data_IF_202277122960
#
_entry.id   IF_202277122960
#
_cell.length_a   1.000
_cell.length_b   1.000
_cell.length_c   1.000
_cell.angle_alpha   90.00
_cell.angle_beta   90.00
_cell.angle_gamma   90.00
#
_symmetry.space_group_name_H-M   'P 1'
#
loop_
_entity.id
_entity.type
_entity.pdbx_description
1 polymer ?
#
# COMPACT_ATOMS: atom_id res chain seq x y z
N UNK A 1 -14.96 12.66 5.12
CA UNK A 1 -15.77 11.86 5.69
C UNK A 1 -15.52 12.64 7.20
N UNK A 2 -16.24 13.15 8.20
CA UNK A 2 -16.50 13.95 9.35
C UNK A 2 -16.90 13.04 10.13
N UNK A 3 -15.71 12.04 10.32
CA UNK A 3 -16.29 10.84 11.49
C UNK A 3 -15.22 11.39 12.73
N UNK A 4 -15.62 12.59 13.58
CA UNK A 4 -14.99 13.16 14.66
C UNK A 4 -14.32 11.99 15.76
N UNK A 5 -15.09 11.06 16.10
CA UNK A 5 -14.48 9.87 16.48
C UNK A 5 -13.58 9.23 16.13
N UNK A 6 -13.01 9.32 15.21
CA UNK A 6 -11.78 8.50 14.11
C UNK A 6 -10.37 9.73 14.11
N UNK A 7 -10.69 10.95 14.63
CA UNK A 7 -9.62 11.78 15.00
C UNK A 7 -8.19 11.32 15.84
N UNK A 8 -8.51 10.53 17.00
CA UNK A 8 -7.37 9.84 16.96
C UNK A 8 -6.24 8.98 15.63
N UNK A 9 -6.76 8.98 15.20
CA UNK A 9 -6.24 7.75 14.37
C UNK A 9 -6.11 8.93 12.56
N UNK A 10 -6.85 9.27 12.58
CA UNK A 10 -6.62 10.16 11.22
C UNK A 10 -5.41 10.52 10.63
N UNK A 11 -4.53 11.01 11.40
CA UNK A 11 -3.36 11.46 11.48
C UNK A 11 -2.27 10.13 11.23
N UNK A 12 -2.09 9.15 11.98
CA UNK A 12 -1.92 8.15 11.94
C UNK A 12 -1.76 6.59 10.87
N UNK A 13 -2.90 7.02 10.04
CA UNK A 13 -3.13 5.98 9.50
C UNK A 13 -3.48 6.97 8.22
N UNK A 14 -3.50 7.74 7.68
CA UNK A 14 -3.34 9.03 7.15
C UNK A 14 -4.97 8.80 6.50
N UNK A 15 -5.95 9.37 6.18
CA UNK A 15 -7.08 9.35 6.24
C UNK A 15 -6.94 9.60 4.51
N UNK A 16 -6.81 10.43 4.40
CA UNK A 16 -6.40 11.67 3.43
C UNK A 16 -5.21 11.88 2.74
N UNK A 17 -5.34 11.16 1.73
CA UNK A 17 -3.42 11.05 1.08
C UNK A 17 -3.49 10.65 -0.30
N UNK A 18 -2.58 11.38 -1.01
CA UNK A 18 -2.50 10.44 -2.56
C UNK A 18 -1.86 9.38 -2.51
N UNK A 19 -2.32 8.52 -3.71
CA UNK A 19 -1.48 6.83 -3.41
C UNK A 19 0.32 6.92 -3.43
N UNK A 20 0.61 7.80 -4.29
CA UNK A 20 1.85 8.44 -4.30
C UNK A 20 2.81 9.27 -3.93
N UNK A 21 2.23 10.12 -2.92
CA UNK A 21 2.99 11.11 -1.83
C UNK A 21 3.25 10.18 -0.67
N UNK A 22 4.97 10.79 -0.21
CA UNK A 22 5.54 9.63 0.55
C UNK A 22 4.66 9.95 2.26
N UNK A 23 4.54 8.91 3.39
CA UNK A 23 4.14 9.34 4.50
C UNK A 23 5.05 10.43 4.69
N UNK A 24 4.34 11.64 5.71
CA UNK A 24 5.22 12.05 6.75
C UNK A 24 6.18 11.59 7.66
N UNK A 25 7.44 11.30 7.85
CA UNK A 25 8.52 10.70 8.35
C UNK A 25 7.87 10.53 10.01
N UNK A 26 7.11 11.53 10.64
CA UNK A 26 6.92 11.16 11.89
C UNK A 26 5.82 9.85 11.69
N UNK A 27 4.84 9.33 10.84
CA UNK A 27 4.05 8.23 11.04
C UNK A 27 4.76 7.15 10.39
N UNK A 28 5.62 7.63 9.39
CA UNK A 28 6.40 6.54 8.57
C UNK A 28 7.75 5.27 9.37
N UNK A 29 7.96 6.57 10.64
CA UNK A 29 8.85 5.88 11.65
C UNK A 29 7.92 5.77 12.75
N UNK A 30 6.57 5.60 12.95
CA UNK A 30 5.98 5.46 14.08
C UNK A 30 6.08 3.92 14.56
N UNK A 31 7.36 3.40 15.10
CA UNK A 31 7.37 2.24 15.81
C UNK A 31 6.43 1.98 17.03
N UNK A 32 4.97 2.14 16.81
CA UNK A 32 3.97 1.55 17.68
C UNK A 32 2.64 0.74 17.05
N UNK A 33 2.50 -0.35 17.80
CA UNK A 33 1.30 -0.79 17.38
C UNK A 33 0.00 -0.28 17.54
N UNK A 34 -1.31 -0.58 17.10
CA UNK A 34 -2.42 -0.21 17.68
C UNK A 34 -2.96 -0.40 18.99
N UNK A 35 -3.15 0.02 20.11
CA UNK A 35 -3.55 0.05 21.80
C UNK A 35 -5.23 -0.36 21.36
N UNK A 36 -5.49 -1.13 22.48
CA UNK A 36 -6.48 -1.63 22.62
C UNK A 36 -7.23 -0.54 22.57
N UNK A 37 -7.97 0.69 23.20
CA UNK A 37 -8.73 1.59 22.29
C UNK A 37 -8.43 2.18 20.85
N UNK A 38 -7.27 2.36 20.12
CA UNK A 38 -7.25 2.20 18.85
C UNK A 38 -8.02 1.28 17.94
N UNK A 39 -7.82 -0.34 18.22
CA UNK A 39 -8.57 -1.49 17.45
C UNK A 39 -10.12 -1.21 17.29
N UNK A 40 -11.02 -0.95 18.08
CA UNK A 40 -12.79 -0.29 17.42
C UNK A 40 -12.44 1.04 16.47
N UNK A 41 -11.94 1.59 16.93
CA UNK A 41 -11.50 2.52 15.69
C UNK A 41 -10.97 2.31 14.33
N UNK A 42 -9.91 1.60 14.45
CA UNK A 42 -9.51 0.56 13.04
C UNK A 42 -10.35 -0.29 12.46
N UNK A 43 -11.39 -0.80 13.29
CA UNK A 43 -12.10 -1.78 12.26
C UNK A 43 -13.45 -0.50 11.54
N UNK A 44 -13.52 0.38 12.69
CA UNK A 44 -15.25 1.15 12.73
C UNK A 44 -14.39 2.25 10.93
N UNK A 45 -13.35 2.55 11.23
CA UNK A 45 -12.77 3.04 9.92
C UNK A 45 -12.50 2.41 8.60
N UNK A 46 -12.71 0.99 8.75
CA UNK A 46 -12.05 -0.20 7.74
C UNK A 46 -13.53 -0.03 6.85
N UNK A 47 -14.81 -0.29 8.06
CA UNK A 47 -15.83 -0.50 7.44
C UNK A 47 -16.49 0.76 6.71
N UNK A 48 -16.36 2.18 7.44
CA UNK A 48 -16.08 3.52 6.10
C UNK A 48 -15.65 3.41 4.92
N UNK A 49 -14.49 2.93 5.05
CA UNK A 49 -13.40 2.83 3.98
C UNK A 49 -14.10 2.10 2.68
N UNK A 50 -14.58 0.75 2.99
CA UNK A 50 -15.21 -0.52 2.56
C UNK A 50 -16.22 0.38 1.93
N UNK A 51 -17.46 0.91 2.44
CA UNK A 51 -18.92 1.67 1.94
C UNK A 51 -18.66 2.73 1.10
N UNK A 52 -17.01 3.26 1.18
CA UNK A 52 -16.71 4.63 0.01
C UNK A 52 -15.90 3.45 -1.15
N UNK A 53 -15.32 2.86 -1.01
CA UNK A 53 -15.16 1.44 -1.84
C UNK A 53 -16.08 1.36 -2.94
N UNK A 54 -16.83 0.27 -2.15
CA UNK A 54 -18.45 -0.12 -3.01
C UNK A 54 -18.87 1.13 -3.50
N UNK A 55 -19.42 2.49 -3.13
CA UNK A 55 -20.16 3.17 -4.24
C UNK A 55 -18.93 3.95 -4.76
N UNK A 56 -17.54 3.81 -4.98
CA UNK A 56 -16.59 4.07 -6.35
C UNK A 56 -16.50 3.24 -7.30
N UNK A 57 -16.80 1.69 -6.97
CA UNK A 57 -17.11 0.65 -7.87
C UNK A 57 -18.46 0.98 -8.68
N UNK A 58 -19.23 1.38 -8.02
CA UNK A 58 -20.68 1.66 -8.35
C UNK A 58 -20.79 2.65 -9.25
N UNK A 59 -19.68 3.76 -9.85
CA UNK A 59 -19.60 5.00 -10.93
C UNK A 59 -18.93 3.92 -11.95
N UNK A 60 -19.65 4.09 -12.94
CA UNK A 60 -18.94 3.84 -14.28
C UNK A 60 -18.01 5.08 -15.03
N UNK A 61 -16.98 5.18 -14.99
CA UNK A 61 -15.99 6.49 -15.30
C UNK A 61 -15.73 6.33 -17.00
N UNK A 62 -15.94 5.22 -17.12
CA UNK A 62 -16.33 5.34 -18.95
C UNK A 62 -16.99 6.25 -19.65
N UNK A 63 -16.64 7.08 -20.37
CA UNK A 63 -17.81 8.02 -20.71
C UNK A 63 -18.67 6.89 -22.17
N UNK A 64 -20.17 7.46 -22.15
CA UNK A 64 -20.77 6.56 -23.28
C UNK A 64 -20.35 6.36 -24.76
N UNK A 65 -19.42 7.57 -24.78
CA UNK A 65 -19.15 7.95 -26.46
C UNK A 65 -17.45 7.44 -26.48
N UNK A 66 -16.79 6.42 -25.62
CA UNK A 66 -15.40 5.83 -25.46
C UNK A 66 -15.19 5.19 -26.78
N UNK A 67 -14.22 5.28 -27.04
CA UNK A 67 -13.76 4.20 -28.15
C UNK A 67 -13.02 3.03 -27.59
N UNK A 68 -13.29 1.49 -27.85
CA UNK A 68 -13.17 0.64 -27.43
C UNK A 68 -11.55 0.70 -27.28
N UNK A 69 -10.58 1.42 -27.79
CA UNK A 69 -9.43 1.36 -27.34
C UNK A 69 -9.26 2.49 -25.95
N UNK A 70 -9.58 3.70 -25.44
CA UNK A 70 -9.73 4.25 -24.55
C UNK A 70 -10.43 3.65 -23.85
N UNK A 71 -11.75 3.01 -23.82
CA UNK A 71 -12.66 1.80 -22.79
C UNK A 71 -11.40 1.25 -22.02
N UNK A 72 -10.38 0.22 -23.49
CA UNK A 72 -9.16 -0.35 -22.48
C UNK A 72 -8.31 0.04 -21.59
N UNK A 73 -8.16 1.51 -21.83
CA UNK A 73 -7.00 2.27 -20.93
C UNK A 73 -7.94 2.53 -19.70
N UNK A 74 -9.01 2.87 -20.25
CA UNK A 74 -9.50 3.70 -18.51
C UNK A 74 -9.98 2.01 -17.48
N UNK A 75 -9.93 0.83 -18.02
CA UNK A 75 -10.40 -0.33 -17.46
C UNK A 75 -8.89 -0.80 -16.79
N UNK A 76 -7.67 -0.41 -17.66
CA UNK A 76 -6.69 -0.98 -17.18
C UNK A 76 -5.92 -0.26 -16.06
N UNK A 77 -6.23 1.43 -16.45
CA UNK A 77 -5.64 2.05 -14.80
C UNK A 77 -6.70 2.18 -13.80
N UNK A 78 -8.20 1.81 -14.12
CA UNK A 78 -8.93 1.55 -13.32
C UNK A 78 -8.42 0.18 -11.81
N UNK A 79 -8.08 -0.98 -13.04
CA UNK A 79 -7.67 -2.51 -12.22
C UNK A 79 -6.33 -2.40 -11.62
N UNK A 80 -5.73 -1.03 -11.92
CA UNK A 80 -4.31 -0.83 -10.89
C UNK A 80 -4.78 -0.11 -9.40
N UNK A 81 -5.86 0.45 -9.64
CA UNK A 81 -6.11 1.26 -8.33
C UNK A 81 -6.77 0.20 -8.08
N UNK A 82 -7.52 -0.56 -8.26
CA UNK A 82 -8.59 -1.64 -7.06
C UNK A 82 -7.90 -2.55 -6.95
N UNK A 83 -6.38 -3.01 -7.42
CA UNK A 83 -5.50 -3.88 -6.50
C UNK A 83 -4.57 -3.14 -5.66
N UNK A 84 -4.30 -2.35 -5.62
CA UNK A 84 -3.76 -1.30 -4.68
C UNK A 84 -4.74 -1.45 -3.48
N UNK A 85 -5.94 -0.62 -3.61
CA UNK A 85 -6.84 -0.88 -2.56
C UNK A 85 -7.57 -2.05 -2.24
N UNK A 86 -7.36 -3.08 -2.61
CA UNK A 86 -7.36 -4.27 -2.07
C UNK A 86 -6.35 -4.72 -1.18
N UNK A 87 -4.86 -4.35 -1.92
CA UNK A 87 -3.83 -4.64 -0.91
C UNK A 87 -3.73 -3.45 0.96
N UNK A 88 -4.31 -2.76 0.17
CA UNK A 88 -4.53 -1.46 1.27
C UNK A 88 -5.39 -2.38 2.36
N UNK A 89 -6.27 -2.90 1.58
CA UNK A 89 -7.60 -3.88 3.10
C UNK A 89 -6.43 -5.28 3.85
N UNK A 90 -5.53 -5.36 2.88
CA UNK A 90 -4.70 -6.89 3.53
C UNK A 90 -4.17 -6.00 5.19
N UNK A 91 -3.57 -4.78 4.73
CA UNK A 91 -2.43 -3.76 5.49
C UNK A 91 -3.45 -3.26 6.83
N UNK A 92 -4.77 -3.46 6.63
CA UNK A 92 -6.08 -2.84 7.34
C UNK A 92 -5.84 -3.81 8.06
N UNK A 93 -6.01 -5.07 7.85
CA UNK A 93 -6.37 -6.30 8.69
C UNK A 93 -5.52 -6.66 9.39
N UNK A 94 -4.10 -6.66 8.58
CA UNK A 94 -2.85 -7.04 9.75
C UNK A 94 -2.32 -5.96 11.22
N UNK A 95 -2.78 -4.75 10.50
CA UNK A 95 -2.81 -3.29 11.71
C UNK A 95 -3.63 -3.74 12.58
N UNK A 96 -5.26 -4.23 12.41
CA UNK A 96 -5.85 -4.79 13.27
C UNK A 96 -5.32 -5.56 14.22
N UNK A 97 -5.15 -6.74 13.51
CA UNK A 97 -4.54 -7.87 14.31
C UNK A 97 -3.16 -7.71 15.19
N UNK A 98 -2.67 -5.97 15.12
CA UNK A 98 -0.94 -5.83 15.59
C UNK A 98 -0.54 -6.51 15.49
N UNK A 99 -0.26 -6.52 13.89
CA UNK A 99 0.89 -7.49 13.48
C UNK A 99 2.15 -6.77 12.75
N UNK A 100 2.03 -5.16 12.29
CA UNK A 100 2.66 -4.28 12.07
C UNK A 100 2.47 -3.28 12.42
N UNK A 101 3.08 -2.50 12.79
CA UNK A 101 3.26 -1.08 13.46
C UNK A 101 2.68 0.06 12.38
N UNK A 102 2.33 1.34 12.84
CA UNK A 102 1.92 2.64 12.04
C UNK A 102 3.10 3.23 11.27
N UNK A 103 4.10 2.45 11.64
CA UNK A 103 5.17 2.72 10.38
C UNK A 103 5.52 2.05 9.32
N UNK A 104 5.28 0.66 10.10
CA UNK A 104 5.04 -0.14 8.55
C UNK A 104 4.00 -0.13 7.51
N UNK A 105 2.99 0.06 8.32
CA UNK A 105 1.74 0.44 7.80
C UNK A 105 2.00 1.51 6.59
N UNK A 106 2.25 2.59 7.03
CA UNK A 106 2.51 4.23 6.16
C UNK A 106 3.35 3.78 5.19
N UNK A 107 4.65 3.08 5.38
CA UNK A 107 6.14 2.89 4.32
C UNK A 107 5.25 1.62 3.73
N UNK A 108 4.39 0.51 3.97
CA UNK A 108 3.88 -0.35 3.30
C UNK A 108 2.52 0.37 1.78
N UNK A 109 1.64 1.07 2.67
CA UNK A 109 0.59 1.60 1.58
C UNK A 109 1.29 2.37 0.97
N UNK A 110 2.38 3.16 1.24
CA UNK A 110 3.06 3.83 0.20
C UNK A 110 3.44 3.13 -1.11
N UNK A 111 4.26 2.17 -0.57
CA UNK A 111 4.71 1.15 -1.72
C UNK A 111 4.01 0.78 -2.51
N UNK A 112 2.70 0.16 -1.92
CA UNK A 112 1.61 -0.52 -2.80
C UNK A 112 0.81 0.78 -3.93
N UNK A 113 0.58 1.69 -3.25
CA UNK A 113 0.10 3.36 -4.37
C UNK A 113 0.73 3.86 -5.02
N UNK A 114 2.10 3.72 -4.97
CA UNK A 114 3.55 4.25 -5.98
C UNK A 114 3.66 3.53 -6.80
N UNK A 115 3.63 1.93 -6.70
CA UNK A 115 3.28 0.62 -7.74
C UNK A 115 2.18 0.78 -8.81
N UNK A 116 0.90 1.07 -8.64
CA UNK A 116 0.27 1.35 -9.19
C UNK A 116 0.05 2.33 -9.75
N UNK A 117 0.26 3.86 -9.29
CA UNK A 117 0.45 5.07 -10.12
C UNK A 117 1.81 4.96 -11.18
N UNK A 118 3.09 4.78 -10.46
CA UNK A 118 3.95 4.36 -11.76
C UNK A 118 3.34 3.30 -13.27
N UNK A 119 3.04 2.77 -12.58
CA UNK A 119 2.20 1.28 -13.62
C UNK A 119 0.91 1.89 -14.28
N UNK A 120 0.10 3.08 -14.02
CA UNK A 120 -0.53 3.97 -14.96
C UNK A 120 0.46 5.02 -15.52
N UNK A 121 1.13 6.01 -14.92
CA UNK A 121 1.95 6.62 -16.05
C UNK A 121 3.21 5.80 -16.79
N UNK A 122 3.69 4.58 -16.93
CA UNK A 122 3.99 4.03 -17.84
C UNK A 122 3.43 3.47 -18.93
N UNK A 123 2.02 2.92 -18.25
CA UNK A 123 0.93 2.31 -19.45
C UNK A 123 0.42 4.16 -20.80
N UNK A 124 0.40 4.89 -19.97
CA UNK A 124 0.57 5.99 -20.37
C UNK A 124 1.36 6.82 -21.39
N UNK A 125 2.18 6.69 -20.71
CA UNK A 125 4.03 7.14 -21.48
C UNK A 125 3.67 6.36 -22.53
N UNK A 126 3.80 4.55 -22.62
CA UNK A 126 3.54 3.24 -23.27
C UNK A 126 2.30 4.29 -24.74
N UNK A 127 1.52 4.53 -24.81
CA UNK A 127 0.42 4.85 -25.63
C UNK A 127 1.12 6.39 -26.53
N UNK A 128 2.27 7.17 -26.21
CA UNK A 128 2.24 7.69 -26.58
C UNK A 128 3.50 7.50 -27.33
N UNK A 129 3.72 6.44 -27.85
CA UNK A 129 4.75 5.69 -28.54
C UNK A 129 4.01 5.75 -29.70
N UNK A 130 4.61 6.49 -31.27
CA UNK A 130 4.48 6.14 -32.54
C UNK A 130 4.21 4.75 -32.94
N UNK A 131 5.12 3.89 -33.07
CA UNK A 131 4.98 2.54 -33.23
C UNK A 131 4.05 1.79 -32.32
N UNK A 132 3.66 1.02 -33.30
CA UNK A 132 2.29 0.10 -32.54
C UNK A 132 2.75 -0.87 -32.37
N UNK A 133 3.84 -1.42 -32.32
CA UNK A 133 4.56 -2.64 -31.62
C UNK A 133 5.48 -2.49 -30.53
N UNK A 134 6.01 -1.20 -30.23
CA UNK A 134 6.78 -0.73 -29.30
C UNK A 134 5.89 -0.07 -28.35
N UNK A 135 4.37 0.55 -28.47
CA UNK A 135 3.45 0.63 -27.79
C UNK A 135 2.58 -0.60 -26.91
N UNK A 136 2.70 -1.85 -28.02
CA UNK A 136 2.48 -3.00 -26.84
C UNK A 136 3.32 -3.40 -26.31
N UNK A 137 4.46 -3.55 -27.04
CA UNK A 137 5.53 -3.94 -25.90
C UNK A 137 5.79 -3.56 -24.29
N UNK A 138 5.80 -2.01 -24.59
CA UNK A 138 5.69 -0.85 -23.51
C UNK A 138 4.21 -1.07 -22.60
N UNK A 139 3.30 -1.60 -23.25
CA UNK A 139 2.30 -1.68 -22.05
C UNK A 139 2.52 -2.91 -21.38
N UNK A 140 2.61 -4.10 -22.06
CA UNK A 140 2.53 -5.08 -21.52
C UNK A 140 4.00 -5.46 -20.50
N UNK A 141 5.35 -4.74 -21.17
CA UNK A 141 6.40 -4.41 -19.55
C UNK A 141 5.91 -3.68 -18.13
N UNK A 142 5.04 -2.26 -18.60
CA UNK A 142 4.48 -2.02 -17.20
C UNK A 142 3.13 -2.79 -16.92
N UNK A 143 3.21 -3.31 -17.53
CA UNK A 143 1.69 -4.49 -16.81
C UNK A 143 2.68 -5.79 -15.97
N UNK A 144 3.51 -6.22 -16.57
CA UNK A 144 4.90 -7.66 -15.70
C UNK A 144 5.58 -6.58 -14.52
N UNK A 145 6.01 -5.46 -14.32
CA UNK A 145 6.51 -4.50 -13.09
C UNK A 145 5.42 -4.69 -12.26
N UNK A 146 4.06 -4.14 -12.76
CA UNK A 146 3.01 -4.22 -11.65
C UNK A 146 2.75 -5.61 -11.00
N UNK A 147 2.94 -6.75 -11.79
CA UNK A 147 2.38 -7.96 -11.32
C UNK A 147 3.80 -8.36 -10.37
N UNK A 148 4.93 -7.80 -10.69
CA UNK A 148 5.70 -9.04 -10.39
C UNK A 148 5.94 -7.72 -8.77
N UNK A 149 6.02 -6.55 -8.63
CA UNK A 149 5.63 -5.90 -7.34
C UNK A 149 4.47 -6.81 -6.67
N UNK A 150 3.41 -6.95 -7.17
CA UNK A 150 2.13 -8.11 -6.79
C UNK A 150 2.74 -9.81 -5.99
N UNK A 151 3.31 -10.28 -6.81
CA UNK A 151 4.02 -11.34 -6.41
C UNK A 151 4.84 -10.86 -4.56
N UNK A 152 6.26 -9.90 -4.94
CA UNK A 152 6.75 -9.76 -4.23
C UNK A 152 5.24 -9.31 -2.70
N UNK A 153 4.75 -8.41 -2.77
CA UNK A 153 3.38 -8.07 -1.97
C UNK A 153 3.16 -9.90 -1.16
N UNK A 154 2.31 -10.34 -2.12
CA UNK A 154 2.25 -11.88 -1.44
C UNK A 154 3.21 -12.65 -0.59
N UNK A 155 4.22 -12.83 -1.15
CA UNK A 155 5.33 -13.16 -0.38
C UNK A 155 5.68 -12.67 1.38
N UNK A 156 5.82 -10.78 1.13
CA UNK A 156 5.39 -9.86 2.04
C UNK A 156 4.28 -10.05 3.18
N UNK A 157 3.25 -10.47 2.47
CA UNK A 157 1.64 -10.53 3.30
C UNK A 157 1.75 -12.22 3.94
N UNK A 158 2.60 -13.17 3.24
CA UNK A 158 2.52 -14.52 3.45
C UNK A 158 3.38 -13.97 5.55
N UNK A 159 4.82 -13.29 5.13
CA UNK A 159 5.40 -13.40 6.44
C UNK A 159 4.35 -12.53 7.28
N UNK A 160 3.92 -11.40 7.05
CA UNK A 160 3.46 -10.89 7.60
C UNK A 160 1.96 -11.66 8.64
N UNK A 161 1.54 -11.90 8.03
CA UNK A 161 0.30 -12.96 8.68
C UNK A 161 1.14 -14.07 9.19
N UNK A 162 1.83 -14.39 9.46
CA UNK A 162 2.74 -15.79 10.40
C UNK A 162 3.29 -14.97 11.50
N UNK A 163 3.38 -13.92 11.65
CA UNK A 163 3.75 -13.26 12.51
C UNK A 163 2.68 -12.98 14.07
N UNK A 164 3.37 -13.71 14.98
CA UNK A 164 2.73 -13.26 16.81
C UNK A 164 2.26 -11.64 16.52
N UNK A 165 1.10 -11.62 17.34
CA UNK A 165 0.80 -9.91 17.50
C UNK A 165 2.28 -9.20 18.12
N UNK A 166 2.00 -7.55 18.15
CA UNK A 166 3.01 -7.06 18.28
C UNK A 166 4.82 -7.28 18.77
N UNK A 167 4.86 -8.32 17.97
CA UNK A 167 6.73 -8.88 17.95
C UNK A 167 7.02 -8.66 16.69
N UNK A 168 7.11 -7.57 15.92
CA UNK A 168 7.68 -7.05 15.09
C UNK A 168 7.81 -5.96 14.44
N UNK A 169 9.14 -5.36 15.05
CA UNK A 169 9.19 -3.57 15.16
C UNK A 169 9.73 -3.15 13.64
N UNK A 170 9.61 -1.48 13.98
CA UNK A 170 10.07 -1.13 12.89
C UNK A 170 11.69 -1.43 13.50
N UNK A 171 12.72 -2.49 13.02
CA UNK A 171 14.27 -1.67 12.25
C UNK A 171 14.34 -1.06 12.07
N UNK A 172 14.83 -0.15 12.56
CA UNK A 172 15.11 1.30 11.70
C UNK A 172 15.98 0.52 10.43
N UNK A 173 15.58 1.51 9.74
CA UNK A 173 15.63 1.21 8.07
C UNK A 173 16.46 0.85 7.76
N UNK A 174 16.73 -0.28 7.54
CA UNK A 174 18.05 -1.39 6.51
C UNK A 174 19.20 -1.15 7.12
N UNK A 175 19.20 -1.02 8.74
CA UNK A 175 20.28 -1.48 9.03
C UNK A 175 20.58 -3.04 9.68
N UNK A 176 21.29 -4.06 8.96
CA UNK A 176 21.22 -5.31 9.37
C UNK A 176 22.34 -5.54 10.54
N UNK A 177 21.52 -5.25 11.80
CA UNK A 177 22.33 -5.53 12.83
C UNK A 177 22.43 -6.92 13.46
N UNK A 178 23.84 -7.71 13.38
CA UNK A 178 23.61 -8.77 14.11
C UNK A 178 24.64 -8.48 15.25
N UNK A 179 24.11 -9.42 16.54
CA UNK A 179 24.69 -9.01 17.69
C UNK A 179 25.26 -10.56 17.65
N UNK A 180 26.16 -10.16 18.52
CA UNK A 180 27.11 -11.04 18.97
C UNK A 180 27.74 -11.40 20.41
N UNK A 181 27.32 -12.23 21.67
CA UNK A 181 27.35 -12.04 22.81
C UNK A 181 28.88 -12.75 23.16
N UNK A 182 30.04 -11.97 23.85
CA UNK A 182 31.02 -12.79 24.25
C UNK A 182 31.10 -12.77 25.98
N UNK A 183 30.53 -13.52 26.86
CA UNK A 183 30.93 -13.17 28.14
C UNK A 183 30.00 -12.27 28.32
N UNK A 184 30.31 -10.92 29.45
CA UNK A 184 29.75 -10.13 29.69
C UNK A 184 29.77 -9.06 28.25
N UNK A 185 30.32 -8.60 27.18
CA UNK A 185 30.24 -7.93 26.00
C UNK A 185 29.24 -8.02 25.13
N UNK A 186 28.48 -7.42 24.52
CA UNK A 186 27.86 -7.71 23.65
C UNK A 186 28.71 -6.38 22.58
N UNK A 187 28.56 -7.18 21.07
CA UNK A 187 29.45 -6.45 20.15
C UNK A 187 28.31 -6.18 19.03
N UNK A 188 27.32 -5.08 18.70
CA UNK A 188 26.25 -5.24 17.65
C UNK A 188 27.59 -4.76 16.89
N UNK A 189 27.08 -5.59 15.61
CA UNK A 189 27.76 -4.67 13.76
C UNK A 189 26.15 -4.95 13.47
N UNK A 190 26.20 -3.26 12.55
CA UNK A 190 24.87 -2.65 11.85
C UNK A 190 25.57 -2.34 10.83
N UNK A 191 25.01 -2.70 9.41
CA UNK A 191 25.10 -2.61 7.93
C UNK A 191 24.27 -1.84 7.33
#
# INVERSE_FOLDING_TARGET
>A
MAAHELDPLREKIQFIRKLDSPPPFQYASLDSFPSSAERPLISKWATLRDACMERERAVNPIPANASPLAETVIRKEMAFGSEAEAKVSELVVSLYQQKLTYGEFAQRRYAVGKAAVDASEKYREARMLQDQDHQLQAQQLASQQFANSMNAWANYMQAVNARQPQTVRLTSLGVHCTSTSLGSTVSTNCN
#
